data_IF_664967047789
#
_entry.id   IF_664967047789
#
_cell.length_a   1.000
_cell.length_b   1.000
_cell.length_c   1.000
_cell.angle_alpha   90.00
_cell.angle_beta   90.00
_cell.angle_gamma   90.00
#
_symmetry.space_group_name_H-M   'P 1'
#
loop_
_entity.id
_entity.type
_entity.pdbx_description
1 polymer ?
#
# COMPACT_ATOMS: atom_id res chain seq x y z
N UNK A 1 57.57 -2.16 -16.57
CA UNK A 1 57.23 -1.91 -15.08
C UNK A 1 56.21 -1.44 -14.64
N UNK A 2 56.03 0.32 -15.38
CA UNK A 2 55.21 1.08 -15.25
C UNK A 2 53.90 1.55 -15.54
N UNK A 3 53.95 0.94 -17.24
CA UNK A 3 52.95 0.78 -17.42
C UNK A 3 52.58 -0.21 -17.46
N UNK A 4 52.44 -1.64 -17.13
CA UNK A 4 52.25 -2.60 -16.84
C UNK A 4 50.99 -2.49 -15.46
N UNK A 5 51.87 -1.65 -14.58
CA UNK A 5 51.14 -1.45 -13.17
C UNK A 5 49.60 -0.75 -13.54
N UNK A 6 50.00 0.42 -14.05
CA UNK A 6 48.80 1.23 -14.46
C UNK A 6 47.78 0.59 -15.12
N UNK A 7 47.65 0.00 -16.02
CA UNK A 7 46.86 -0.84 -17.04
C UNK A 7 46.13 -1.80 -15.81
N UNK A 8 47.07 -2.91 -14.91
CA UNK A 8 46.82 -3.27 -14.05
C UNK A 8 45.49 -2.82 -12.71
N UNK A 9 46.05 -1.50 -12.31
CA UNK A 9 45.03 -0.70 -11.55
C UNK A 9 44.27 -0.66 -12.21
N UNK A 10 44.01 0.21 -13.82
CA UNK A 10 43.22 0.86 -14.68
C UNK A 10 42.02 -0.95 -14.39
N UNK A 11 42.58 -1.82 -14.77
CA UNK A 11 41.80 -3.29 -14.82
C UNK A 11 41.01 -3.48 -13.61
N UNK A 12 41.32 -3.39 -12.30
CA UNK A 12 40.95 -3.61 -11.18
C UNK A 12 40.06 -2.56 -11.00
N UNK A 13 40.34 -1.54 -10.93
CA UNK A 13 39.25 -0.41 -11.05
C UNK A 13 38.11 -0.68 -11.43
N UNK A 14 38.06 -0.81 -12.71
CA UNK A 14 37.19 -1.29 -13.94
C UNK A 14 36.33 -2.64 -13.30
N UNK A 15 36.86 -3.93 -13.03
CA UNK A 15 36.01 -4.90 -12.72
C UNK A 15 35.78 -4.21 -11.10
N UNK A 16 36.12 -4.03 -10.18
CA UNK A 16 35.49 -3.35 -8.89
C UNK A 16 34.23 -2.80 -9.03
N UNK A 17 34.12 -1.67 -10.17
CA UNK A 17 33.06 -0.97 -10.42
C UNK A 17 31.90 -1.75 -10.79
N UNK A 18 32.00 -2.70 -11.52
CA UNK A 18 31.24 -3.26 -12.10
C UNK A 18 30.40 -4.15 -11.08
N UNK A 19 31.31 -4.70 -10.36
CA UNK A 19 30.89 -5.31 -9.45
C UNK A 19 29.94 -4.57 -8.32
N UNK A 20 30.10 -3.31 -8.33
CA UNK A 20 29.78 -2.65 -7.80
C UNK A 20 28.37 -2.17 -7.88
N UNK A 21 27.81 -1.90 -9.19
CA UNK A 21 26.92 -2.16 -9.85
C UNK A 21 25.79 -3.16 -9.82
N UNK A 22 26.52 -4.48 -10.00
CA UNK A 22 25.94 -5.73 -9.85
C UNK A 22 25.16 -5.66 -8.39
N UNK A 23 25.89 -5.20 -7.30
CA UNK A 23 25.39 -5.52 -5.96
C UNK A 23 24.41 -4.55 -5.24
N UNK A 24 24.03 -3.59 -6.01
CA UNK A 24 23.23 -2.27 -6.52
C UNK A 24 21.79 -3.28 -6.92
N UNK A 25 21.92 -4.00 -7.81
CA UNK A 25 20.75 -4.58 -9.03
C UNK A 25 20.19 -6.10 -8.17
N UNK A 26 20.95 -6.42 -7.25
CA UNK A 26 20.43 -7.75 -6.57
C UNK A 26 19.55 -7.54 -5.53
N UNK A 27 19.98 -5.83 -4.72
CA UNK A 27 19.21 -5.43 -3.93
C UNK A 27 17.73 -4.87 -4.06
N UNK A 28 17.47 -4.51 -5.33
CA UNK A 28 15.93 -4.14 -5.29
C UNK A 28 15.11 -5.26 -6.06
N UNK A 29 15.87 -6.59 -6.55
CA UNK A 29 15.45 -7.34 -7.07
C UNK A 29 14.45 -8.18 -5.63
N UNK A 30 15.26 -8.01 -4.31
CA UNK A 30 14.64 -9.01 -3.10
C UNK A 30 13.46 -8.08 -2.30
N UNK A 31 13.17 -6.84 -3.12
CA UNK A 31 11.96 -6.49 -2.68
C UNK A 31 10.81 -6.80 -2.64
N UNK A 32 10.46 -7.26 -4.10
CA UNK A 32 9.23 -7.77 -5.20
C UNK A 32 8.44 -9.06 -4.18
N UNK A 33 8.89 -9.24 -3.27
CA UNK A 33 8.12 -10.48 -2.54
C UNK A 33 7.41 -10.38 -1.72
N UNK A 34 6.40 -8.59 -1.83
CA UNK A 34 5.44 -9.10 -0.85
C UNK A 34 4.75 -9.94 -1.52
N UNK A 35 3.98 -10.83 -0.59
CA UNK A 35 2.49 -11.64 -0.84
C UNK A 35 1.71 -10.92 -1.49
N UNK A 36 1.31 -11.29 -3.20
CA UNK A 36 0.67 -10.37 -3.79
C UNK A 36 -0.74 -11.17 -3.53
N UNK A 37 -2.00 -10.35 -3.58
CA UNK A 37 -3.35 -11.17 -3.46
C UNK A 37 -3.38 -12.34 -4.38
N UNK A 38 -3.95 -13.56 -4.09
CA UNK A 38 -4.36 -14.72 -4.81
C UNK A 38 -5.46 -14.37 -5.90
N UNK A 39 -4.75 -14.37 -7.04
CA UNK A 39 -5.94 -13.98 -8.69
C UNK A 39 -7.26 -14.74 -8.11
N UNK A 40 -7.81 -13.85 -8.01
CA UNK A 40 -9.87 -14.09 -8.51
C UNK A 40 -10.14 -14.54 -9.98
N UNK A 41 -10.08 -15.98 -10.19
CA UNK A 41 -11.01 -16.07 -11.63
C UNK A 41 -12.24 -15.38 -11.96
N UNK A 42 -12.17 -13.69 -11.86
CA UNK A 42 -13.34 -13.41 -12.24
C UNK A 42 -13.15 -12.32 -13.16
N UNK A 43 -14.07 -12.18 -14.35
CA UNK A 43 -14.12 -11.66 -15.82
C UNK A 43 -14.26 -9.84 -14.96
N UNK A 44 -15.02 -10.05 -14.20
CA UNK A 44 -15.20 -8.81 -13.55
C UNK A 44 -15.17 -8.23 -11.91
N UNK A 45 -14.27 -8.18 -11.44
CA UNK A 45 -13.75 -7.81 -10.13
C UNK A 45 -14.02 -6.37 -9.83
N UNK A 46 -14.30 -5.82 -10.61
CA UNK A 46 -15.22 -4.51 -10.03
C UNK A 46 -16.66 -4.01 -10.12
N UNK A 47 -17.37 -4.88 -10.80
CA UNK A 47 -19.01 -5.28 -10.36
C UNK A 47 -19.40 -5.88 -9.49
N UNK A 48 -18.94 -7.25 -9.00
CA UNK A 48 -19.01 -8.31 -8.09
C UNK A 48 -18.70 -8.46 -6.67
N UNK A 49 -19.44 -7.52 -5.55
CA UNK A 49 -18.90 -7.59 -4.20
C UNK A 49 -18.80 -9.06 -3.61
N UNK A 50 -19.66 -10.00 -4.25
CA UNK A 50 -19.38 -11.42 -3.77
C UNK A 50 -17.93 -11.80 -4.12
N UNK A 51 -17.29 -11.23 -5.34
CA UNK A 51 -15.56 -11.91 -5.31
C UNK A 51 -14.63 -11.79 -4.06
N UNK A 52 -14.97 -10.83 -3.27
CA UNK A 52 -14.47 -10.33 -1.68
C UNK A 52 -14.99 -11.15 -1.06
N UNK A 53 -16.38 -11.03 -0.63
CA UNK A 53 -16.75 -11.80 0.20
C UNK A 53 -16.83 -13.47 0.48
N UNK A 54 -16.62 -14.04 -0.62
CA UNK A 54 -16.02 -15.36 -0.84
C UNK A 54 -15.22 -15.90 0.18
N UNK A 55 -13.88 -14.91 0.43
CA UNK A 55 -12.74 -15.17 1.21
C UNK A 55 -12.67 -13.86 2.43
N UNK A 56 -13.44 -12.71 2.51
CA UNK A 56 -12.59 -12.26 3.54
C UNK A 56 -14.62 -11.95 4.07
N UNK A 57 -15.23 -12.90 4.64
CA UNK A 57 -16.66 -13.27 5.36
C UNK A 57 -16.30 -11.94 6.57
N UNK A 58 -15.60 -11.98 7.21
CA UNK A 58 -15.69 -11.56 8.67
C UNK A 58 -15.97 -9.69 7.89
N UNK A 59 -14.57 -9.45 7.40
CA UNK A 59 -14.46 -7.89 6.89
C UNK A 59 -15.88 -7.39 6.32
N UNK A 60 -16.01 -8.25 5.56
CA UNK A 60 -17.35 -7.74 5.02
C UNK A 60 -19.06 -7.70 5.84
N UNK A 61 -18.56 -8.32 6.58
CA UNK A 61 -19.72 -8.54 7.86
C UNK A 61 -19.74 -6.97 8.85
N UNK A 62 -18.21 -6.69 8.86
CA UNK A 62 -18.05 -5.58 9.48
C UNK A 62 -18.63 -4.33 9.16
N UNK A 63 -18.20 -4.10 7.76
CA UNK A 63 -18.12 -3.38 6.35
C UNK A 63 -19.95 -3.12 6.26
N UNK A 64 -20.36 -4.09 6.30
CA UNK A 64 -22.12 -3.69 6.14
C UNK A 64 -22.65 -3.04 6.88
N UNK A 65 -22.21 -3.34 8.00
CA UNK A 65 -23.23 -2.14 9.27
C UNK A 65 -22.32 -1.07 9.12
N UNK A 66 -21.11 -0.34 8.63
CA UNK A 66 -20.86 0.42 8.79
C UNK A 66 -21.06 1.67 8.27
N UNK A 67 -21.03 2.87 8.30
CA UNK A 67 -21.38 4.23 7.37
C UNK A 67 -21.22 4.09 5.85
N UNK A 68 -20.02 3.62 5.58
CA UNK A 68 -19.54 3.31 3.87
C UNK A 68 -20.16 2.22 3.17
N UNK A 69 -20.47 1.18 4.03
CA UNK A 69 -20.95 -0.03 3.59
C UNK A 69 -22.54 0.29 3.53
N UNK A 70 -23.09 0.74 4.18
CA UNK A 70 -24.72 1.51 3.64
C UNK A 70 -24.98 2.37 3.22
N UNK A 71 -23.79 3.26 2.86
CA UNK A 71 -23.83 4.20 1.52
C UNK A 71 -23.02 3.22 0.68
N UNK A 72 -23.28 1.75 0.25
CA UNK A 72 -22.76 0.94 -1.14
C UNK A 72 -21.32 1.50 -1.63
N UNK A 73 -20.36 2.02 -0.43
CA UNK A 73 -18.92 2.26 -1.00
C UNK A 73 -18.39 0.52 -1.34
N UNK A 74 -17.92 0.62 -1.95
CA UNK A 74 -17.40 -0.83 -2.58
C UNK A 74 -16.13 -1.34 -1.83
N UNK A 75 -15.09 -2.13 -1.74
CA UNK A 75 -14.29 -2.42 -1.56
C UNK A 75 -12.84 -2.04 -1.67
N UNK A 76 -12.69 -2.13 -3.32
CA UNK A 76 -11.72 -1.60 -4.47
C UNK A 76 -11.94 0.05 -4.50
N UNK A 77 -12.79 0.63 -3.79
CA UNK A 77 -12.25 1.96 -3.76
C UNK A 77 -11.45 2.28 -2.54
N UNK A 78 -11.26 1.96 -1.94
CA UNK A 78 -10.27 2.03 -0.58
C UNK A 78 -9.09 1.13 -1.00
N UNK A 79 -8.94 -0.59 -1.28
CA UNK A 79 -8.38 -1.02 -1.59
C UNK A 79 -7.43 -1.31 -3.50
N UNK A 80 -8.18 -0.47 -3.88
CA UNK A 80 -7.88 -0.63 -5.79
C UNK A 80 -8.47 -1.85 -5.98
N UNK A 81 -7.65 -1.57 -7.54
CA UNK A 81 -8.26 -2.90 -8.42
C UNK A 81 -7.41 -4.26 -7.64
N UNK A 82 -7.43 -5.56 -8.21
CA UNK A 82 -6.66 -6.70 -7.59
C UNK A 82 -5.56 -6.80 -8.51
N UNK A 83 -5.35 -6.24 -9.45
CA UNK A 83 -4.36 -6.41 -10.42
C UNK A 83 -3.05 -5.56 -10.09
N UNK A 84 -3.32 -4.05 -10.38
CA UNK A 84 -2.40 -3.26 -10.24
C UNK A 84 -2.44 -2.55 -9.32
N UNK A 85 -3.23 -2.16 -8.72
CA UNK A 85 -2.90 -1.40 -7.05
C UNK A 85 -3.91 -1.67 -5.83
N UNK A 86 -3.71 -2.61 -6.05
CA UNK A 86 -4.09 -3.45 -5.20
C UNK A 86 -3.37 -2.91 -3.44
N UNK A 87 -4.07 -2.44 -2.56
CA UNK A 87 -3.47 -2.21 -1.33
C UNK A 87 -4.27 -3.01 -0.18
N UNK A 88 -3.26 -3.74 0.13
CA UNK A 88 -4.51 -4.65 1.49
C UNK A 88 -4.60 -3.55 2.76
N UNK A 89 -3.81 -3.02 2.95
CA UNK A 89 -3.86 -1.06 3.80
C UNK A 89 -4.11 -0.37 3.28
N UNK A 90 -5.33 0.43 2.94
CA UNK A 90 -5.30 1.71 2.36
C UNK A 90 -4.55 2.73 2.50
N UNK A 91 -4.35 3.46 1.69
CA UNK A 91 -3.05 4.61 2.13
C UNK A 91 -3.96 5.72 2.23
N UNK A 92 -3.73 6.99 2.91
CA UNK A 92 -4.61 8.22 3.21
C UNK A 92 -5.44 8.45 1.61
N UNK A 93 -4.29 8.03 0.37
CA UNK A 93 -5.03 8.84 -0.53
C UNK A 93 -6.25 8.40 -1.59
N UNK A 94 -6.17 6.91 -1.04
CA UNK A 94 -7.85 6.45 -0.84
C UNK A 94 -8.87 6.90 -0.38
N UNK A 95 -8.85 7.90 0.66
CA UNK A 95 -9.89 8.30 1.86
C UNK A 95 -9.99 9.34 1.23
N UNK A 96 -8.87 10.53 0.51
CA UNK A 96 -9.06 11.89 0.17
C UNK A 96 -9.23 11.83 -1.02
N UNK A 97 -10.22 10.68 -1.71
CA UNK A 97 -10.88 10.93 -3.05
C UNK A 97 -12.53 11.21 -2.36
N UNK A 98 -12.20 11.38 -1.26
CA UNK A 98 -13.98 11.72 -0.49
C UNK A 98 -13.69 12.49 0.53
N UNK A 99 -12.69 12.13 1.54
CA UNK A 99 -12.10 13.09 2.50
C UNK A 99 -10.94 13.97 2.20
N UNK A 100 -11.02 14.92 1.65
CA UNK A 100 -10.00 16.10 0.98
C UNK A 100 -9.26 17.28 2.07
N UNK A 101 -10.16 17.31 2.74
CA UNK A 101 -9.93 18.63 3.63
C UNK A 101 -9.10 17.75 5.05
N UNK A 102 -9.81 16.37 4.97
CA UNK A 102 -9.22 15.68 6.38
C UNK A 102 -7.22 15.52 6.31
N UNK A 103 -6.83 15.36 4.97
CA UNK A 103 -5.20 15.14 4.90
C UNK A 103 -4.63 16.20 5.60
N UNK A 104 -4.99 17.06 5.90
CA UNK A 104 -4.16 18.18 6.63
C UNK A 104 -4.69 17.91 7.85
N UNK A 105 -5.54 17.52 8.52
CA UNK A 105 -5.65 17.06 9.71
C UNK A 105 -4.95 16.22 10.23
N UNK A 106 -4.30 14.79 9.16
CA UNK A 106 -3.77 13.95 9.53
C UNK A 106 -2.51 14.44 9.47
N UNK A 107 -2.07 15.43 8.77
CA UNK A 107 -0.53 15.92 8.90
C UNK A 107 -0.31 16.92 9.81
N UNK A 108 -1.28 17.64 10.21
CA UNK A 108 -0.87 18.15 11.48
C UNK A 108 -0.78 17.87 13.02
N UNK A 109 -1.57 16.52 12.69
CA UNK A 109 -1.76 15.49 14.15
C UNK A 109 -0.16 14.46 14.01
N UNK A 110 0.33 15.05 12.97
CA UNK A 110 2.27 13.93 12.66
C UNK A 110 1.48 12.58 12.66
N UNK A 111 0.27 12.32 11.96
CA UNK A 111 -0.15 10.56 11.76
C UNK A 111 0.20 10.39 10.49
N UNK A 112 0.30 9.11 10.48
CA UNK A 112 0.69 8.54 8.64
C UNK A 112 -0.48 7.61 8.20
N UNK A 113 -1.36 6.92 8.96
CA UNK A 113 -2.83 6.92 8.35
C UNK A 113 -3.69 7.04 9.57
N UNK A 114 -4.66 6.93 9.21
CA UNK A 114 -6.25 6.88 9.04
C UNK A 114 -6.84 5.81 10.30
N UNK A 115 -6.12 4.77 9.71
CA UNK A 115 -6.10 3.59 10.85
C UNK A 115 -5.33 3.56 12.35
N UNK A 116 -5.05 4.62 12.60
CA UNK A 116 -4.08 4.70 13.60
C UNK A 116 -5.57 5.80 15.05
N UNK A 117 -6.13 6.35 14.06
CA UNK A 117 -7.64 6.46 15.18
C UNK A 117 -8.51 5.69 14.86
N UNK A 118 -8.55 5.10 14.01
CA UNK A 118 -9.93 4.47 13.25
C UNK A 118 -9.95 2.63 12.77
N UNK A 119 -10.86 1.96 13.26
CA UNK A 119 -10.70 0.54 13.26
C UNK A 119 -11.04 -0.10 11.76
N UNK A 120 -10.25 -0.70 11.83
CA UNK A 120 -10.59 -2.10 10.50
C UNK A 120 -11.45 -1.47 9.32
N UNK A 121 -12.66 -2.25 9.06
CA UNK A 121 -14.03 -2.01 7.66
C UNK A 121 -14.86 -1.80 8.50
N UNK A 122 -15.00 -1.25 10.06
CA UNK A 122 -15.99 -0.35 10.69
C UNK A 122 -15.67 1.35 10.28
N UNK A 123 -14.50 1.25 10.27
CA UNK A 123 -13.67 2.73 10.16
C UNK A 123 -14.46 3.18 11.55
N UNK A 124 -14.69 3.01 12.22
CA UNK A 124 -15.18 3.85 13.58
C UNK A 124 -14.21 4.65 14.55
N UNK A 125 -14.13 5.57 15.33
CA UNK A 125 -12.76 5.56 16.04
C UNK A 125 -12.68 4.91 17.25
N UNK A 126 -11.42 4.70 17.63
CA UNK A 126 -11.23 4.30 18.55
C UNK A 126 -11.30 4.43 20.24
N UNK A 127 -11.44 3.85 21.07
CA UNK A 127 -11.30 4.45 22.42
C UNK A 127 -10.80 5.25 22.75
N UNK A 128 -10.85 6.27 23.05
CA UNK A 128 -9.55 7.11 23.78
C UNK A 128 -8.94 8.16 22.57
N UNK A 129 -9.24 8.03 21.22
CA UNK A 129 -8.80 8.95 20.09
C UNK A 129 -9.34 10.08 20.82
N UNK A 130 -8.87 11.14 20.27
CA UNK A 130 -8.94 12.64 20.40
C UNK A 130 -9.20 12.83 18.73
N UNK A 131 -10.35 13.81 18.57
CA UNK A 131 -10.95 14.38 17.39
C UNK A 131 -9.78 15.16 17.01
N UNK A 132 -9.57 14.92 15.73
CA UNK A 132 -8.61 16.05 14.90
C UNK A 132 -9.31 16.65 13.96
N UNK A 133 -10.18 15.73 13.95
CA UNK A 133 -11.17 17.12 12.44
C UNK A 133 -11.84 18.15 12.59
N UNK A 134 -10.90 19.17 12.04
CA UNK A 134 -11.90 20.90 12.33
C UNK A 134 -12.72 20.70 11.04
N UNK A 135 -13.78 21.36 11.56
CA UNK A 135 -14.99 21.27 10.41
C UNK A 135 -14.78 22.77 9.58
#
# INVERSE_FOLDING_TARGET
MRRFLKYLILFIGLFLFVISTSVLEAKAAKKSKAKKHPPVETEMITEDPLACLSCHQKQAKEWEGSPHGLNQVRCFICHGDLEKRFEPKPSPSNCVMCHAEKLEDLKKAKMKTCFQCHSGHTLEVKPGSKNIHTK
#
